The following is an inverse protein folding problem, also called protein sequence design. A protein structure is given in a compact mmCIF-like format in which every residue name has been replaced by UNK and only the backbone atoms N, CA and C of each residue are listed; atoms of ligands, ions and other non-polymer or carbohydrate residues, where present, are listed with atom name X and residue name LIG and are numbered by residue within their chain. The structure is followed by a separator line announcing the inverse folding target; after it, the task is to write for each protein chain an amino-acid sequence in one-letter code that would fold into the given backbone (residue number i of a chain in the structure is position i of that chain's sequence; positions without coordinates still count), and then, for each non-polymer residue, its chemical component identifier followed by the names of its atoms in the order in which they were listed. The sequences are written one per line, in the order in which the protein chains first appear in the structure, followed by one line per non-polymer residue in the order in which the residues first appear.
data_IF_072380529703
#
_entry.id   IF_072380529703
#
_cell.length_a   1.000
_cell.length_b   1.000
_cell.length_c   1.000
_cell.angle_alpha   90.00
_cell.angle_beta   90.00
_cell.angle_gamma   90.00
#
_symmetry.space_group_name_H-M   'P 1'
#
loop_
_entity.id
_entity.type
_entity.pdbx_description
1 polymer ?
#
# COMPACT_ATOMS: atom_id res chain seq x y z
N UNK A 1 18.43 21.94 -14.58
CA UNK A 1 17.60 20.94 -14.40
C UNK A 1 17.73 19.77 -15.24
N UNK A 2 18.53 19.89 -16.33
CA UNK A 2 19.03 18.87 -17.12
C UNK A 2 20.29 18.20 -16.59
N UNK A 3 20.94 18.39 -16.04
CA UNK A 3 22.25 18.07 -15.57
C UNK A 3 21.86 16.98 -14.36
N UNK A 4 21.21 17.75 -13.27
CA UNK A 4 20.34 16.71 -12.66
C UNK A 4 19.48 15.79 -13.26
N UNK A 5 18.86 15.65 -14.37
CA UNK A 5 18.54 14.30 -14.81
C UNK A 5 19.61 12.90 -15.01
N UNK A 6 20.23 13.26 -15.72
CA UNK A 6 21.51 13.09 -16.51
C UNK A 6 22.29 12.43 -14.96
N UNK A 7 22.43 13.44 -13.63
CA UNK A 7 23.08 12.45 -12.94
C UNK A 7 22.11 11.54 -12.49
N UNK A 8 20.98 11.56 -11.72
CA UNK A 8 20.37 11.17 -11.11
C UNK A 8 19.92 9.66 -11.64
N UNK A 9 19.85 9.75 -13.21
CA UNK A 9 19.65 8.30 -13.94
C UNK A 9 20.28 7.09 -14.02
N UNK A 10 19.35 6.35 -14.12
CA UNK A 10 19.60 4.98 -13.79
C UNK A 10 20.77 4.55 -14.25
N UNK A 11 21.98 4.18 -14.35
CA UNK A 11 23.50 4.19 -15.04
C UNK A 11 23.72 2.49 -15.57
N UNK A 12 22.99 1.78 -14.83
CA UNK A 12 23.15 0.46 -15.55
C UNK A 12 22.28 -0.04 -16.84
N UNK A 13 21.61 0.96 -17.13
CA UNK A 13 20.93 0.64 -18.64
C UNK A 13 21.11 1.61 -19.75
N UNK A 14 22.64 2.18 -19.54
CA UNK A 14 22.78 2.45 -20.57
C UNK A 14 22.65 4.48 -20.35
N UNK A 15 23.66 5.49 -20.62
CA UNK A 15 23.27 6.91 -19.88
C UNK A 15 22.40 7.20 -21.17
N UNK A 16 21.78 8.17 -20.36
CA UNK A 16 20.30 9.31 -21.36
C UNK A 16 21.47 10.49 -21.46
N UNK A 17 21.05 10.85 -23.28
CA UNK A 17 21.60 12.23 -23.51
C UNK A 17 20.98 13.22 -22.97
N UNK A 18 21.29 14.16 -23.49
CA UNK A 18 20.99 15.31 -22.92
C UNK A 18 19.40 15.70 -23.62
N UNK A 19 19.18 15.82 -25.29
CA UNK A 19 18.02 15.66 -26.50
C UNK A 19 16.67 14.50 -25.27
N UNK A 20 16.85 13.75 -24.80
CA UNK A 20 16.01 12.67 -23.72
C UNK A 20 16.03 13.43 -22.96
N UNK A 21 16.57 13.93 -21.88
CA UNK A 21 16.39 14.67 -21.01
C UNK A 21 15.38 15.93 -20.94
N UNK A 22 15.91 16.63 -21.83
CA UNK A 22 15.10 18.01 -22.08
C UNK A 22 13.94 17.19 -22.56
N UNK A 23 13.45 16.72 -23.57
CA UNK A 23 12.07 16.02 -24.03
C UNK A 23 11.49 15.52 -22.50
N UNK A 24 11.99 14.90 -22.01
CA UNK A 24 11.32 14.24 -20.97
C UNK A 24 10.50 15.27 -20.09
N UNK A 25 11.88 16.34 -19.32
CA UNK A 25 11.05 17.24 -18.67
C UNK A 25 10.57 18.48 -19.27
N UNK A 26 10.58 18.53 -20.59
CA UNK A 26 9.11 19.26 -21.44
C UNK A 26 8.13 18.86 -20.86
N UNK A 27 7.64 17.24 -20.96
CA UNK A 27 6.32 16.73 -20.93
C UNK A 27 6.06 16.92 -19.18
N UNK A 28 7.25 17.00 -18.87
CA UNK A 28 6.68 17.02 -17.09
C UNK A 28 6.94 18.67 -16.61
N UNK A 29 6.90 19.44 -17.62
CA UNK A 29 6.14 21.18 -17.85
C UNK A 29 7.24 21.69 -16.94
N UNK A 30 8.31 21.16 -17.20
CA UNK A 30 9.90 21.73 -17.26
C UNK A 30 10.17 22.50 -18.42
N UNK A 31 10.02 23.98 -18.22
CA UNK A 31 10.96 24.47 -19.28
C UNK A 31 11.88 25.40 -19.59
N UNK A 32 12.65 25.71 -18.63
CA UNK A 32 14.37 26.20 -18.10
C UNK A 32 14.90 25.40 -17.90
N UNK A 33 15.39 24.72 -18.98
CA UNK A 33 16.72 23.49 -18.62
C UNK A 33 17.84 23.75 -17.88
N UNK A 34 18.12 25.03 -18.03
CA UNK A 34 19.31 25.57 -17.05
C UNK A 34 18.85 25.82 -15.75
N UNK A 35 18.10 26.37 -14.99
CA UNK A 35 17.65 26.23 -14.18
C UNK A 35 18.09 25.50 -12.78
N UNK A 36 19.04 26.26 -11.86
CA UNK A 36 19.40 26.10 -10.73
C UNK A 36 18.63 25.21 -9.99
N UNK A 37 18.61 23.52 -10.11
CA UNK A 37 17.27 23.04 -8.99
C UNK A 37 17.29 23.16 -7.50
N UNK A 38 18.26 23.40 -6.92
CA UNK A 38 17.95 24.71 -5.65
C UNK A 38 16.83 25.84 -5.59
N UNK A 39 17.18 26.21 -6.60
CA UNK A 39 15.92 27.69 -6.63
C UNK A 39 14.64 27.38 -6.88
N UNK A 40 14.35 25.95 -7.02
CA UNK A 40 13.12 25.33 -7.93
C UNK A 40 12.63 25.19 -6.62
N UNK A 41 10.85 24.84 -7.22
CA UNK A 41 9.55 24.97 -5.92
C UNK A 41 10.18 23.33 -5.54
N UNK A 42 9.38 23.01 -4.34
CA UNK A 42 9.13 21.39 -4.23
C UNK A 42 8.74 20.50 -5.28
N UNK A 43 7.22 20.92 -5.89
CA UNK A 43 7.02 20.81 -6.91
C UNK A 43 7.52 20.25 -8.28
N UNK A 44 8.58 21.54 -8.94
CA UNK A 44 9.61 21.18 -9.46
C UNK A 44 10.42 20.38 -9.09
N UNK A 45 11.36 20.25 -8.22
CA UNK A 45 12.10 19.39 -7.63
C UNK A 45 11.52 17.70 -7.90
N UNK A 46 10.27 17.64 -7.38
CA UNK A 46 9.84 16.31 -7.61
C UNK A 46 9.39 15.77 -9.02
N UNK A 47 9.06 16.61 -9.94
CA UNK A 47 9.09 16.58 -11.50
C UNK A 47 10.11 16.38 -12.15
N UNK A 48 11.71 16.78 -11.51
CA UNK A 48 13.13 16.78 -12.09
C UNK A 48 13.21 15.21 -11.92
N UNK A 49 12.71 14.82 -10.03
CA UNK A 49 12.97 13.54 -9.80
C UNK A 49 12.13 12.31 -10.54
N UNK A 50 11.39 12.33 -11.35
CA UNK A 50 10.45 11.32 -11.20
C UNK A 50 10.48 11.45 -13.07
N UNK A 51 11.45 12.49 -13.55
CA UNK A 51 11.63 12.55 -14.90
C UNK A 51 13.34 11.56 -15.11
N UNK A 52 14.06 11.59 -13.99
CA UNK A 52 15.34 11.37 -13.97
C UNK A 52 14.64 9.61 -13.16
N UNK A 53 13.97 9.16 -12.57
CA UNK A 53 14.23 7.82 -12.27
C UNK A 53 12.58 7.08 -13.38
N UNK A 54 12.24 7.84 -14.50
CA UNK A 54 11.89 7.26 -15.21
C UNK A 54 12.11 7.34 -17.31
N UNK A 55 13.66 8.47 -17.09
CA UNK A 55 14.19 8.64 -18.17
C UNK A 55 14.68 6.96 -18.81
N UNK A 56 14.97 5.93 -18.23
CA UNK A 56 15.33 4.82 -18.68
C UNK A 56 14.55 3.30 -18.12
N UNK A 57 14.07 2.60 -18.55
CA UNK A 57 13.69 1.33 -17.78
C UNK A 57 14.41 0.64 -16.95
N UNK A 58 14.13 0.40 -15.72
CA UNK A 58 15.18 -0.29 -14.53
C UNK A 58 13.83 -1.67 -14.29
N UNK A 59 14.71 -2.62 -13.67
CA UNK A 59 14.22 -4.52 -13.11
C UNK A 59 13.12 -3.77 -12.25
N UNK A 60 13.17 -2.61 -11.36
CA UNK A 60 12.73 -2.37 -10.48
C UNK A 60 12.71 -0.75 -9.83
N UNK A 61 11.20 -0.48 -9.89
CA UNK A 61 11.37 1.12 -10.13
C UNK A 61 10.51 1.19 -8.60
N UNK A 62 11.18 1.88 -7.80
CA UNK A 62 10.57 2.37 -6.42
C UNK A 62 10.27 3.71 -6.14
N UNK A 63 8.49 4.10 -5.98
CA UNK A 63 8.09 5.15 -5.87
C UNK A 63 7.21 5.30 -4.72
N UNK A 64 7.92 6.31 -3.72
CA UNK A 64 7.43 6.96 -2.47
C UNK A 64 6.65 8.33 -2.72
N UNK A 65 5.41 7.85 -2.15
CA UNK A 65 4.50 9.06 -2.51
C UNK A 65 4.18 9.92 -4.00
N UNK A 66 4.38 9.23 -5.13
CA UNK A 66 5.02 9.71 -6.21
C UNK A 66 3.80 11.20 -6.94
N UNK A 67 2.43 11.02 -6.33
CA UNK A 67 1.36 12.07 -6.68
C UNK A 67 1.48 13.38 -5.96
N UNK A 68 2.61 13.11 -4.48
CA UNK A 68 1.97 14.48 -3.77
C UNK A 68 3.25 15.74 -4.63
N UNK A 69 2.66 16.79 -4.05
CA UNK A 69 3.08 18.22 -4.59
C UNK A 69 3.12 18.42 -6.20
N UNK A 70 2.28 17.53 -7.21
CA UNK A 70 2.27 17.78 -8.44
C UNK A 70 0.85 17.91 -8.77
N UNK A 71 1.01 18.70 -10.01
CA UNK A 71 -0.29 19.07 -10.38
C UNK A 71 -1.41 17.54 -10.92
N UNK A 72 -2.19 17.83 -11.47
CA UNK A 72 -3.39 16.94 -12.86
C UNK A 72 -2.80 16.33 -13.59
N UNK A 73 -2.31 17.08 -14.17
CA UNK A 73 -1.79 17.16 -15.33
C UNK A 73 -0.67 16.36 -15.46
N UNK A 74 0.40 16.40 -14.48
CA UNK A 74 1.78 15.82 -14.19
C UNK A 74 1.26 14.42 -14.32
N UNK A 75 0.22 13.93 -13.12
CA UNK A 75 -0.05 12.88 -12.73
C UNK A 75 -0.94 12.37 -13.78
N UNK A 76 -1.55 12.40 -14.35
CA UNK A 76 -2.29 11.98 -15.39
C UNK A 76 -0.79 11.33 -16.90
N UNK A 77 0.18 12.49 -16.88
CA UNK A 77 1.32 11.62 -17.47
C UNK A 77 1.87 11.09 -17.04
N UNK A 78 2.03 11.10 -15.85
CA UNK A 78 3.03 9.74 -14.71
C UNK A 78 1.84 8.57 -14.93
N UNK A 79 0.74 8.35 -15.00
CA UNK A 79 -0.06 7.19 -15.40
C UNK A 79 0.00 6.44 -16.29
N UNK A 80 0.35 7.12 -17.85
CA UNK A 80 0.46 7.01 -18.71
C UNK A 80 1.65 6.39 -18.88
N UNK A 81 2.77 6.55 -18.92
CA UNK A 81 3.75 6.25 -18.69
C UNK A 81 3.94 4.64 -17.80
N UNK A 82 3.64 4.74 -16.51
CA UNK A 82 3.35 3.99 -15.27
C UNK A 82 2.94 2.37 -16.21
N UNK A 83 1.58 3.09 -17.12
CA UNK A 83 0.60 1.71 -17.71
C UNK A 83 1.35 0.78 -18.77
N UNK A 84 2.72 1.63 -19.06
CA UNK A 84 3.34 1.18 -20.39
C UNK A 84 4.62 0.55 -19.79
N UNK A 85 5.22 1.14 -18.59
CA UNK A 85 6.46 0.23 -17.70
C UNK A 85 6.39 -1.63 -18.05
N UNK A 86 7.82 -1.57 -18.34
CA UNK A 86 7.98 -3.18 -18.35
C UNK A 86 8.87 -3.82 -17.26
N UNK A 87 9.10 -2.91 -16.66
CA UNK A 87 9.79 -3.59 -15.13
C UNK A 87 8.85 -3.38 -14.39
N UNK A 88 9.21 -3.97 -13.31
CA UNK A 88 8.63 -4.19 -11.66
C UNK A 88 8.16 -2.92 -11.10
N UNK A 89 7.41 -1.95 -10.99
CA UNK A 89 7.10 -1.44 -9.93
C UNK A 89 6.35 -1.72 -8.78
N UNK A 90 7.47 -0.70 -7.67
CA UNK A 90 7.03 -1.21 -6.21
C UNK A 90 6.62 0.57 -5.74
N UNK A 91 5.37 0.89 -5.16
CA UNK A 91 4.67 2.14 -4.85
C UNK A 91 4.00 2.01 -3.79
N UNK A 92 4.37 3.02 -2.96
CA UNK A 92 3.38 3.30 -1.75
C UNK A 92 2.85 4.93 -1.96
N UNK A 93 1.18 4.99 -1.73
CA UNK A 93 0.93 6.66 -2.00
C UNK A 93 -0.47 6.20 -1.30
N UNK A 94 -1.21 7.43 -1.10
CA UNK A 94 -2.67 7.28 -0.64
C UNK A 94 -3.19 8.15 -1.38
N UNK A 95 -2.89 7.56 -3.02
CA UNK A 95 -4.33 8.47 -3.94
C UNK A 95 -4.43 6.78 -4.85
N UNK A 96 -5.99 7.32 -4.03
CA UNK A 96 -6.70 5.63 -4.17
C UNK A 96 -6.98 6.04 -5.58
N UNK A 97 -7.07 6.70 -6.52
CA UNK A 97 -7.20 6.67 -7.46
C UNK A 97 -6.12 6.42 -8.63
N UNK A 98 -5.37 7.05 -8.57
CA UNK A 98 -3.83 6.83 -8.96
C UNK A 98 -3.46 5.47 -8.73
N UNK A 99 -3.54 4.17 -7.80
CA UNK A 99 -3.60 3.29 -7.02
C UNK A 99 -4.31 2.10 -8.02
N UNK A 100 -5.74 2.34 -8.36
CA UNK A 100 -6.92 1.95 -8.76
C UNK A 100 -6.25 1.67 -10.47
N UNK A 101 -6.12 2.72 -11.14
CA UNK A 101 -5.10 3.02 -12.75
C UNK A 101 -4.15 2.13 -12.97
N UNK A 102 -2.87 2.08 -11.83
CA UNK A 102 -1.54 1.83 -11.99
C UNK A 102 -1.36 0.69 -11.69
N UNK A 103 -1.77 0.14 -10.40
CA UNK A 103 -1.33 -1.05 -9.78
C UNK A 103 -2.42 -2.42 -10.40
N UNK A 104 -1.73 -4.04 -10.55
CA UNK A 104 -2.31 -4.61 -10.64
C UNK A 104 -2.53 -5.48 -9.43
N UNK A 105 -1.93 -5.45 -8.53
CA UNK A 105 -1.14 -6.10 -6.94
C UNK A 105 -1.37 -5.24 -6.08
N UNK A 106 -1.95 -4.94 -4.57
CA UNK A 106 -2.07 -4.48 -4.04
C UNK A 106 -1.22 -5.26 -2.08
N UNK A 107 -0.20 -4.59 -1.74
CA UNK A 107 0.04 -5.34 -0.96
C UNK A 107 -0.35 -4.44 0.51
N UNK A 108 -1.04 -5.53 1.65
CA UNK A 108 -1.61 -5.03 2.84
C UNK A 108 -0.82 -5.20 3.99
N UNK A 109 -0.36 -3.94 4.60
CA UNK A 109 0.38 -4.46 5.93
C UNK A 109 -0.47 -4.40 7.30
N UNK A 110 -0.76 -5.15 7.87
CA UNK A 110 -1.99 -4.79 9.38
C UNK A 110 -1.98 -6.53 9.95
N UNK A 111 -1.25 -5.35 11.37
CA UNK A 111 -1.30 -6.42 12.32
C UNK A 111 -0.04 -7.19 12.30
N UNK A 112 0.87 -6.61 11.71
CA UNK A 112 2.55 -7.45 11.94
C UNK A 112 2.14 -8.36 10.46
N UNK A 113 1.01 -8.88 9.61
CA UNK A 113 1.10 -9.68 8.89
C UNK A 113 0.75 -9.08 7.05
N UNK A 114 1.18 -9.59 6.23
CA UNK A 114 1.35 -9.18 4.81
C UNK A 114 0.22 -9.71 4.18
N UNK A 115 -0.62 -9.14 3.55
CA UNK A 115 -1.95 -9.66 2.37
C UNK A 115 -1.16 -9.54 1.35
N UNK A 116 -1.55 -9.99 0.27
CA UNK A 116 -1.22 -9.51 -0.67
C UNK A 116 -2.09 -9.97 -2.23
N UNK A 117 -2.88 -8.77 -2.42
CA UNK A 117 -4.52 -9.06 -3.40
C UNK A 117 -4.02 -8.76 -4.78
N UNK A 118 -4.13 -9.56 -5.66
CA UNK A 118 -3.99 -9.52 -7.01
C UNK A 118 -5.20 -8.86 -7.80
N UNK A 119 -5.34 -7.82 -8.17
CA UNK A 119 -6.44 -6.77 -8.77
C UNK A 119 -6.28 -5.22 -8.43
N UNK A 120 -6.73 -4.71 -8.67
CA UNK A 120 -6.66 -2.97 -8.81
C UNK A 120 -7.24 -2.54 -7.18
N UNK A 121 -6.94 -1.03 -6.40
CA UNK A 121 -7.51 -1.20 -5.55
C UNK A 121 -8.91 -1.53 -5.12
N UNK A 122 -9.99 -1.30 -6.31
CA UNK A 122 -11.31 -1.16 -5.73
C UNK A 122 -11.62 -2.98 -5.68
N UNK A 123 -11.16 -3.78 -6.32
CA UNK A 123 -11.40 -5.03 -6.00
C UNK A 123 -10.46 -5.46 -4.54
N UNK A 124 -8.96 -4.73 -4.45
CA UNK A 124 -8.78 -5.09 -2.56
C UNK A 124 -9.89 -4.37 -1.83
N UNK A 125 -10.29 -3.72 -1.58
CA UNK A 125 -11.26 -3.46 -0.94
C UNK A 125 -12.88 -3.97 -0.63
N UNK A 126 -12.64 -4.60 -1.88
CA UNK A 126 -13.80 -5.83 -1.39
C UNK A 126 -13.26 -6.71 -0.40
N UNK A 127 -11.87 -7.31 -1.18
CA UNK A 127 -11.51 -8.46 -0.34
C UNK A 127 -11.23 -8.17 1.22
N UNK A 128 -10.73 -6.94 1.52
CA UNK A 128 -10.50 -6.53 2.88
C UNK A 128 -11.90 -6.22 3.20
N UNK A 129 -12.86 -5.86 2.69
CA UNK A 129 -14.12 -5.75 3.44
C UNK A 129 -15.21 -7.16 3.58
N UNK A 130 -15.01 -8.38 3.25
CA UNK A 130 -14.89 -9.63 3.31
C UNK A 130 -14.45 -10.47 4.22
N UNK A 131 -13.58 -10.00 4.17
CA UNK A 131 -12.08 -10.65 5.27
C UNK A 131 -12.48 -9.97 6.94
N UNK A 132 -13.02 -8.32 6.73
CA UNK A 132 -13.10 -8.18 7.85
C UNK A 132 -14.95 -8.36 8.08
N UNK A 133 -15.72 -8.98 7.58
CA UNK A 133 -17.21 -9.30 7.50
C UNK A 133 -17.35 -10.73 8.59
N UNK A 134 -15.98 -11.94 8.03
CA UNK A 134 -16.19 -13.16 8.22
C UNK A 134 -15.42 -13.25 9.36
N UNK A 135 -14.01 -12.24 10.27
CA UNK A 135 -13.88 -12.26 11.55
C UNK A 135 -14.33 -11.25 12.48
N UNK A 136 -15.58 -10.63 11.84
CA UNK A 136 -16.17 -10.23 12.97
C UNK A 136 -17.35 -11.31 13.43
N UNK A 137 -18.22 -12.10 12.01
CA UNK A 137 -18.49 -12.95 12.53
C UNK A 137 -18.10 -14.27 13.26
N UNK A 138 -17.17 -14.23 12.99
CA UNK A 138 -16.14 -15.59 13.82
C UNK A 138 -16.02 -14.96 15.43
N UNK A 139 -16.00 -13.88 15.30
CA UNK A 139 -15.87 -12.72 16.92
C UNK A 139 -17.05 -13.15 17.68
N UNK A 140 -18.18 -12.42 16.56
CA UNK A 140 -19.48 -12.43 17.52
C UNK A 140 -19.94 -14.05 17.83
N UNK A 141 -19.58 -14.92 17.03
CA UNK A 141 -19.88 -16.45 17.18
C UNK A 141 -19.26 -17.12 18.80
N UNK A 142 -17.73 -16.71 18.24
CA UNK A 142 -16.89 -17.05 19.95
C UNK A 142 -17.57 -15.97 21.13
N UNK A 143 -18.16 -14.83 21.07
CA UNK A 143 -18.14 -14.30 22.34
C UNK A 143 -19.65 -14.74 22.92
N UNK A 144 -20.55 -15.16 21.74
CA UNK A 144 -21.64 -15.82 22.54
C UNK A 144 -21.46 -17.27 22.96
N UNK A 145 -20.70 -17.97 22.44
CA UNK A 145 -20.08 -19.34 23.45
C UNK A 145 -19.68 -18.68 24.58
N UNK A 146 -18.30 -17.65 24.78
CA UNK A 146 -17.81 -17.62 26.20
C UNK A 146 -18.64 -17.56 26.36
N UNK A 147 -20.12 -16.33 26.29
CA UNK A 147 -21.54 -15.91 27.37
C UNK A 147 -22.04 -17.29 27.56
N UNK A 148 -22.71 -18.12 26.96
CA UNK A 148 -23.22 -19.44 27.34
C UNK A 148 -22.49 -20.04 28.44
N UNK A 149 -21.00 -20.72 28.21
CA UNK A 149 -19.89 -21.16 28.94
C UNK A 149 -20.10 -20.32 30.47
N UNK A 150 -19.88 -18.97 30.16
CA UNK A 150 -19.40 -18.12 31.65
C UNK A 150 -20.51 -18.40 32.82
N UNK A 151 -21.81 -18.37 31.77
CA UNK A 151 -23.10 -18.65 32.50
C UNK A 151 -23.29 -20.07 33.52
N UNK A 152 -22.63 -20.89 32.50
CA UNK A 152 -23.20 -22.34 32.73
C UNK A 152 -21.66 -22.38 34.05
N UNK A 153 -20.61 -21.49 34.19
CA UNK A 153 -19.60 -21.75 35.42
C UNK A 153 -20.51 -21.22 36.36
N UNK A 154 -20.58 -20.15 36.25
CA UNK A 154 -21.48 -18.98 37.31
C UNK A 154 -22.67 -20.17 38.00
N UNK A 155 -23.14 -20.75 37.65
CA UNK A 155 -24.15 -21.83 37.89
C UNK A 155 -23.79 -22.88 38.96
N UNK A 156 -22.19 -22.88 39.33
CA UNK A 156 -21.76 -23.75 40.28
C UNK A 156 -21.44 -25.41 39.73
N UNK A 157 -20.78 -25.14 38.48
CA UNK A 157 -20.30 -26.28 37.64
C UNK A 157 -19.49 -26.34 38.52
N UNK A 158 -19.49 -27.99 39.10
CA UNK A 158 -18.18 -28.27 40.17
C UNK A 158 -17.15 -29.41 39.02
N UNK A 159 -16.00 -29.01 38.52
CA UNK A 159 -15.48 -29.62 37.83
C UNK A 159 -14.99 -31.11 38.58
N UNK A 160 -15.96 -32.07 38.53
CA UNK A 160 -16.14 -33.27 39.16
C UNK A 160 -15.86 -34.19 38.05
N UNK A 161 -16.05 -34.38 36.46
CA UNK A 161 -15.78 -35.22 35.83
C UNK A 161 -14.83 -35.02 34.81
N UNK A 162 -14.02 -35.47 33.77
CA UNK A 162 -12.87 -35.25 33.05
C UNK A 162 -14.04 -34.58 31.61
N UNK A 163 -14.85 -34.85 31.34
CA UNK A 163 -15.71 -33.94 30.18
C UNK A 163 -16.24 -32.53 30.98
N UNK A 164 -16.00 -32.03 32.17
CA UNK A 164 -16.44 -30.84 32.74
C UNK A 164 -14.88 -29.96 32.88
N UNK A 165 -14.07 -30.90 33.45
CA UNK A 165 -12.66 -30.29 33.06
C UNK A 165 -12.18 -29.72 31.56
N UNK A 166 -12.17 -30.42 30.60
CA UNK A 166 -12.01 -30.11 29.53
C UNK A 166 -12.67 -29.07 28.86
N UNK A 167 -14.33 -28.78 29.56
CA UNK A 167 -14.91 -27.76 28.99
C UNK A 167 -14.50 -26.40 29.64
N UNK A 168 -14.05 -26.50 30.87
CA UNK A 168 -13.54 -25.27 31.20
C UNK A 168 -12.46 -25.11 30.54
N UNK A 169 -11.05 -25.90 30.41
CA UNK A 169 -9.94 -25.53 29.39
C UNK A 169 -10.62 -25.23 28.11
N UNK A 170 -11.40 -25.34 27.42
CA UNK A 170 -11.82 -24.73 26.07
C UNK A 170 -12.09 -23.31 26.51
N UNK A 171 -12.75 -23.24 27.38
CA UNK A 171 -13.40 -21.56 28.02
C UNK A 171 -12.35 -20.73 27.69
N UNK A 172 -11.07 -21.24 28.64
CA UNK A 172 -10.12 -20.72 28.73
C UNK A 172 -9.28 -20.44 27.60
N UNK A 173 -8.96 -21.52 26.97
CA UNK A 173 -8.27 -21.10 25.61
C UNK A 173 -8.84 -19.92 24.55
N UNK A 174 -10.54 -20.25 24.59
CA UNK A 174 -11.01 -19.38 23.77
C UNK A 174 -10.73 -18.00 23.93
N UNK A 175 -10.87 -17.77 25.81
CA UNK A 175 -11.18 -16.19 26.19
C UNK A 175 -9.42 -15.92 26.09
N UNK A 176 -8.41 -16.85 25.40
CA UNK A 176 -7.02 -16.32 25.56
C UNK A 176 -6.87 -15.55 24.38
N UNK A 177 -7.98 -15.78 23.23
CA UNK A 177 -7.51 -15.12 21.99
C UNK A 177 -8.06 -14.24 22.17
N UNK A 178 -7.64 -12.72 21.91
CA UNK A 178 -8.43 -11.54 21.43
C UNK A 178 -9.06 -11.38 20.62
N UNK A 179 -10.44 -10.62 20.59
CA UNK A 179 -10.81 -9.97 19.87
C UNK A 179 -10.15 -9.65 18.98
N UNK A 180 -11.13 -9.24 17.47
CA UNK A 180 -10.34 -8.17 16.29
C UNK A 180 -10.39 -6.85 17.37
N UNK A 181 -9.24 -6.05 17.31
CA UNK A 181 -9.29 -4.57 17.23
C UNK A 181 -9.49 -3.38 16.48
N UNK A 182 -10.37 -2.76 16.93
CA UNK A 182 -11.40 -1.90 16.33
C UNK A 182 -10.36 -0.90 15.96
N UNK A 183 -10.06 -1.03 14.04
CA UNK A 183 -9.13 -0.36 13.45
C UNK A 183 -9.97 0.88 13.72
N UNK A 184 -9.17 2.04 14.19
CA UNK A 184 -9.89 3.19 14.14
C UNK A 184 -9.51 3.87 12.97
N UNK A 185 -11.20 4.33 12.59
CA UNK A 185 -11.49 4.80 11.35
C UNK A 185 -10.63 6.39 11.80
N UNK A 186 -9.42 6.51 10.57
CA UNK A 186 -8.75 7.70 9.52
C UNK A 186 -9.84 8.09 9.14
#
# INVERSE_FOLDING_TARGET
AVQQVLYDAPKDVGAPDEYEAKSLLSQFGISDFDADVRTLSGGQKKRIALAAALIRPVDLLLLDEPTNHIDAETIALLEGRLAKYRGTLMMVTHDRYFLDRVCNRIAEISEGELYLHDGNFSYYLEQKAARLEMENAAARKRSSILRRELEWIRRGAQARSTKQKARIQRFEEMSAISGPQEEQKL
#
